data_IF_151112782806
#
_entry.id   IF_151112782806
#
_cell.length_a   1.000
_cell.length_b   1.000
_cell.length_c   1.000
_cell.angle_alpha   90.00
_cell.angle_beta   90.00
_cell.angle_gamma   90.00
#
_symmetry.space_group_name_H-M   'P 1'
#
loop_
_entity.id
_entity.type
_entity.pdbx_description
1 polymer ?
#
# COMPACT_ATOMS: atom_id res chain seq x y z
N UNK A 1 -19.17 -10.88 1.66
CA UNK A 1 -18.43 -10.09 2.98
C UNK A 1 -18.39 -8.73 2.04
N UNK A 2 -19.22 -7.97 2.99
CA UNK A 2 -19.17 -6.56 2.97
C UNK A 2 -17.77 -5.35 3.24
N UNK A 3 -17.10 -5.18 2.01
CA UNK A 3 -16.10 -4.15 2.30
C UNK A 3 -16.85 -2.73 3.29
N UNK A 4 -15.71 -2.63 3.93
CA UNK A 4 -16.47 -1.99 5.37
C UNK A 4 -15.37 -0.96 5.46
N UNK A 5 -15.36 0.34 4.41
CA UNK A 5 -14.88 1.76 3.87
C UNK A 5 -14.89 2.65 4.74
N UNK A 6 -15.86 2.99 5.72
CA UNK A 6 -16.22 4.00 6.59
C UNK A 6 -14.80 4.53 7.48
N UNK A 7 -14.66 3.31 8.11
CA UNK A 7 -13.52 4.15 9.01
C UNK A 7 -12.56 4.67 8.45
N UNK A 8 -12.22 3.71 7.11
CA UNK A 8 -10.73 4.80 6.28
C UNK A 8 -11.67 6.19 5.82
N UNK A 9 -12.86 6.46 5.22
CA UNK A 9 -13.07 7.65 4.73
C UNK A 9 -13.07 8.49 5.69
N UNK A 10 -13.87 8.18 7.30
CA UNK A 10 -14.09 8.76 8.46
C UNK A 10 -12.72 10.00 8.02
N UNK A 11 -11.60 9.08 8.19
CA UNK A 11 -10.14 9.73 8.68
C UNK A 11 -9.56 10.37 7.41
N UNK A 12 -9.31 9.49 5.99
CA UNK A 12 -8.64 9.99 5.00
C UNK A 12 -9.83 11.04 3.92
N UNK A 13 -11.05 11.01 4.45
CA UNK A 13 -11.53 11.47 2.90
C UNK A 13 -11.52 10.27 1.76
N UNK A 14 -12.71 10.57 1.40
CA UNK A 14 -12.58 9.85 -0.56
C UNK A 14 -11.66 9.52 -0.94
N UNK A 15 -11.27 10.79 -1.63
CA UNK A 15 -10.15 10.87 -2.67
C UNK A 15 -8.99 10.35 -2.26
N UNK A 16 -8.52 10.52 -0.32
CA UNK A 16 -6.85 9.67 -0.24
C UNK A 16 -7.37 8.05 -0.23
N UNK A 17 -8.57 8.02 -0.22
CA UNK A 17 -8.58 6.23 -0.17
C UNK A 17 -8.57 5.68 -1.91
N UNK A 18 -7.84 5.83 -2.54
CA UNK A 18 -8.06 5.90 -3.95
C UNK A 18 -7.07 4.29 -4.14
N UNK A 19 -6.32 4.59 -3.23
CA UNK A 19 -4.86 3.64 -3.36
C UNK A 19 -5.17 2.71 -2.74
N UNK A 20 -5.96 2.38 -1.98
CA UNK A 20 -6.07 1.74 -0.78
C UNK A 20 -7.19 0.31 -0.96
N UNK A 21 -6.58 -1.27 -0.84
CA UNK A 21 -7.93 -1.93 -0.94
C UNK A 21 -7.95 -2.76 0.61
N UNK A 22 -9.40 -3.13 0.24
CA UNK A 22 -9.58 -3.42 1.18
C UNK A 22 -9.47 -4.71 1.15
N UNK A 23 -8.78 -5.60 2.54
CA UNK A 23 -8.34 -6.82 3.09
C UNK A 23 -8.49 -7.95 3.75
N UNK A 24 -10.35 -7.72 4.18
CA UNK A 24 -10.90 -8.57 4.80
C UNK A 24 -10.55 -8.20 6.54
N UNK A 25 -11.33 -8.70 7.20
CA UNK A 25 -11.38 -8.34 8.61
C UNK A 25 -10.45 -9.33 9.66
N UNK A 26 -9.85 -9.01 10.34
CA UNK A 26 -9.27 -9.73 11.62
C UNK A 26 -9.28 -9.16 12.75
N UNK A 27 -9.70 -9.86 13.48
CA UNK A 27 -9.66 -9.80 15.28
C UNK A 27 -10.93 -8.32 15.62
N UNK A 28 -11.23 -7.80 14.87
CA UNK A 28 -12.08 -6.30 14.85
C UNK A 28 -11.63 -5.55 14.19
N UNK A 29 -10.28 -5.48 13.70
CA UNK A 29 -9.54 -4.69 12.72
C UNK A 29 -9.71 -4.88 10.85
N UNK A 30 -10.14 -4.18 10.82
CA UNK A 30 -9.95 -3.86 9.20
C UNK A 30 -8.79 -3.27 8.53
N UNK A 31 -7.95 -4.41 7.84
CA UNK A 31 -6.70 -4.35 7.34
C UNK A 31 -7.04 -3.68 5.37
N UNK A 32 -6.66 -2.07 5.65
CA UNK A 32 -6.56 -1.83 4.16
C UNK A 32 -5.01 -1.78 3.89
N UNK A 33 -4.76 -2.33 2.88
CA UNK A 33 -3.54 -2.46 2.17
C UNK A 33 -3.57 -1.38 0.79
N UNK A 34 -2.17 -0.25 1.18
CA UNK A 34 -2.44 0.69 -0.42
C UNK A 34 -1.30 0.10 -1.45
N UNK A 35 -1.71 0.27 -2.39
CA UNK A 35 -1.48 -0.79 -4.11
C UNK A 35 -0.06 -0.52 -4.11
N UNK A 36 -0.03 0.70 -4.12
CA UNK A 36 1.57 1.51 -4.27
C UNK A 36 2.56 1.54 -3.27
N UNK A 37 2.48 1.87 -2.03
CA UNK A 37 2.93 1.63 -0.84
C UNK A 37 3.44 0.27 -0.49
N UNK A 38 2.34 -0.75 -0.87
CA UNK A 38 2.71 -1.88 -0.33
C UNK A 38 2.46 -2.17 1.32
N UNK A 39 2.21 -1.24 1.90
CA UNK A 39 1.64 -1.08 3.08
C UNK A 39 0.57 -1.26 4.11
N UNK A 40 0.17 -1.62 5.17
CA UNK A 40 -1.09 -1.83 5.50
C UNK A 40 -1.56 -0.75 6.34
N UNK A 41 -2.36 -0.15 6.62
CA UNK A 41 -3.10 0.31 7.71
C UNK A 41 -4.71 -0.18 8.11
N UNK A 42 -4.06 -0.11 9.40
CA UNK A 42 -5.54 -1.42 10.24
C UNK A 42 -5.93 -0.09 11.10
N UNK A 43 -7.28 -0.14 10.57
CA UNK A 43 -8.35 0.30 11.57
C UNK A 43 -9.78 -0.39 11.96
N UNK A 44 -9.94 -0.09 13.24
CA UNK A 44 -11.44 -0.59 13.98
C UNK A 44 -12.11 0.68 13.33
N UNK A 45 -13.00 -0.02 13.90
CA UNK A 45 -14.44 0.84 12.97
C UNK A 45 -14.91 1.96 13.83
N UNK A 46 -14.20 2.31 15.08
CA UNK A 46 -14.49 3.96 15.35
C UNK A 46 -12.79 4.78 14.20
N UNK A 47 -12.00 4.08 13.77
CA UNK A 47 -10.90 4.83 12.87
C UNK A 47 -9.59 4.52 13.69
N UNK A 48 -9.50 3.87 15.18
CA UNK A 48 -8.44 3.67 15.61
C UNK A 48 -7.60 3.18 14.63
N UNK A 49 -5.83 3.42 14.87
CA UNK A 49 -4.89 2.83 14.15
C UNK A 49 -4.17 1.60 14.79
N UNK A 50 -3.87 0.16 14.73
CA UNK A 50 -3.10 -0.36 15.32
C UNK A 50 -1.78 -0.81 13.95
N UNK A 51 -1.22 -1.74 14.90
CA UNK A 51 -0.04 -2.02 13.91
C UNK A 51 -0.02 -3.56 14.53
N UNK A 52 0.25 -4.78 13.95
CA UNK A 52 0.32 -6.07 14.78
C UNK A 52 1.66 -6.33 14.94
N UNK A 53 2.13 -6.94 16.10
CA UNK A 53 3.54 -6.88 17.08
C UNK A 53 2.86 -8.76 17.43
N UNK A 54 3.91 -9.54 16.83
CA UNK A 54 3.13 -10.70 16.89
C UNK A 54 2.21 -11.40 16.83
N UNK A 55 1.32 -11.86 17.67
CA UNK A 55 0.05 -11.94 17.24
C UNK A 55 -1.15 -11.33 17.03
N UNK A 56 -0.44 -10.36 17.99
CA UNK A 56 -1.62 -9.02 18.73
C UNK A 56 -1.67 -7.45 17.63
N UNK A 57 -2.59 -7.07 17.83
CA UNK A 57 -2.49 -5.83 17.50
C UNK A 57 -2.32 -4.71 18.41
N UNK A 58 -2.04 -4.08 18.44
CA UNK A 58 -1.22 -2.91 19.29
C UNK A 58 -1.64 -1.69 18.92
N UNK A 59 -2.74 -0.65 19.24
CA UNK A 59 -3.46 0.58 19.03
C UNK A 59 -1.84 1.87 19.01
N UNK A 60 -2.24 2.23 17.87
CA UNK A 60 -0.87 3.70 17.93
C UNK A 60 -1.81 4.75 17.09
N UNK A 61 -1.20 5.57 17.39
CA UNK A 61 -1.32 7.04 16.94
C UNK A 61 -1.78 6.79 15.14
N UNK A 62 -2.58 7.33 14.80
CA UNK A 62 -3.11 6.84 13.44
C UNK A 62 -2.44 8.09 12.67
N UNK A 63 -2.00 9.03 12.87
CA UNK A 63 -0.97 9.81 12.18
C UNK A 63 0.57 8.78 12.20
N UNK A 64 0.76 8.35 13.31
CA UNK A 64 2.14 7.30 12.76
C UNK A 64 1.96 6.31 11.80
N UNK A 65 1.05 5.68 12.08
CA UNK A 65 0.82 4.20 11.33
C UNK A 65 0.60 4.92 9.77
N UNK A 66 -0.23 6.18 10.21
CA UNK A 66 -0.35 6.61 8.29
C UNK A 66 1.00 7.11 7.31
N UNK A 67 1.67 7.72 8.42
CA UNK A 67 3.19 7.96 8.15
C UNK A 67 4.06 6.77 7.04
N UNK A 68 3.59 5.94 7.89
CA UNK A 68 4.17 4.51 7.53
C UNK A 68 4.13 4.35 6.30
N UNK A 69 2.70 4.29 5.46
CA UNK A 69 1.95 4.01 4.61
C UNK A 69 2.26 5.06 3.36
N UNK A 70 2.65 6.26 3.61
CA UNK A 70 2.88 7.69 3.30
C UNK A 70 4.36 7.78 2.55
N UNK A 71 4.73 6.99 3.53
CA UNK A 71 7.36 7.06 3.46
C UNK A 71 6.95 6.54 1.99
N UNK A 72 6.87 5.20 1.72
CA UNK A 72 7.36 5.14 0.25
C UNK A 72 6.67 5.85 -0.54
N UNK A 73 5.69 6.16 -0.32
CA UNK A 73 4.73 7.20 -1.75
C UNK A 73 5.41 8.59 -1.97
N UNK A 74 6.35 9.14 -1.01
CA UNK A 74 6.99 10.04 -0.93
C UNK A 74 8.48 9.84 -1.81
N UNK A 75 8.78 8.71 -1.62
CA UNK A 75 9.82 8.42 -2.32
C UNK A 75 9.75 8.34 -4.21
N UNK A 76 8.73 7.76 -4.03
CA UNK A 76 8.41 7.79 -5.83
C UNK A 76 7.86 8.87 -6.21
N UNK A 77 7.48 9.75 -5.47
CA UNK A 77 7.20 10.87 -5.69
C UNK A 77 5.55 11.19 -5.63
N UNK A 78 5.12 9.85 -5.51
CA UNK A 78 3.31 10.07 -5.18
C UNK A 78 2.40 10.06 -4.27
N UNK A 79 1.22 10.24 -4.00
CA UNK A 79 0.60 10.71 -3.01
C UNK A 79 -0.81 9.75 -2.38
N UNK A 80 -1.33 9.99 -1.24
CA UNK A 80 -2.11 8.89 -1.19
C UNK A 80 -3.54 9.45 -2.21
N UNK A 81 -3.45 10.55 -2.65
CA UNK A 81 -4.54 10.75 -4.00
C UNK A 81 -4.23 9.77 -5.12
N UNK A 82 -3.39 9.28 -5.54
CA UNK A 82 -3.23 8.82 -6.70
C UNK A 82 -3.60 7.40 -6.78
N UNK A 83 -4.71 7.26 -7.59
CA UNK A 83 -5.26 6.18 -7.49
C UNK A 83 -4.21 4.66 -7.97
N UNK A 84 -4.91 4.08 -7.75
CA UNK A 84 -3.52 2.78 -8.15
C UNK A 84 -4.47 1.62 -8.70
N UNK A 85 -5.15 1.89 -10.39
CA UNK A 85 -5.77 1.33 -11.21
C UNK A 85 -4.85 1.29 -12.56
N UNK A 86 -5.52 0.70 -13.44
CA UNK A 86 -4.77 0.62 -14.42
C UNK A 86 -4.06 1.29 -14.97
N UNK A 87 -4.38 2.37 -15.08
CA UNK A 87 -3.93 3.08 -16.03
C UNK A 87 -2.02 3.36 -15.31
N UNK A 88 -2.57 3.44 -13.66
CA UNK A 88 -1.03 3.72 -13.03
C UNK A 88 -0.26 2.43 -13.19
N UNK A 89 -1.04 0.96 -13.54
CA UNK A 89 0.55 0.11 -13.30
C UNK A 89 1.03 0.24 -14.88
N UNK A 90 0.10 0.61 -16.08
CA UNK A 90 0.28 0.40 -17.24
C UNK A 90 1.57 2.00 -17.28
N UNK A 91 1.34 2.87 -16.91
CA UNK A 91 2.43 3.73 -17.29
C UNK A 91 3.88 3.14 -16.10
N UNK A 92 3.59 2.46 -15.22
CA UNK A 92 4.80 2.01 -14.30
C UNK A 92 5.40 0.64 -15.27
N UNK A 93 5.03 0.60 -15.83
CA UNK A 93 5.17 -1.07 -16.67
C UNK A 93 6.18 -0.26 -17.81
N UNK A 94 5.39 0.80 -18.50
CA UNK A 94 6.00 1.14 -19.79
C UNK A 94 6.95 2.10 -19.20
N UNK A 95 7.36 2.45 -17.94
CA UNK A 95 8.35 2.91 -17.52
C UNK A 95 9.13 2.06 -17.04
N UNK A 96 9.24 0.95 -16.90
CA UNK A 96 10.13 0.09 -16.06
C UNK A 96 10.52 -0.45 -17.51
N UNK A 97 9.69 -0.76 -18.41
CA UNK A 97 10.23 -1.44 -19.54
C UNK A 97 11.34 -0.66 -20.75
N UNK A 98 11.21 0.70 -20.60
CA UNK A 98 12.23 1.78 -21.09
C UNK A 98 13.59 1.16 -20.31
N UNK A 99 13.44 1.78 -18.95
CA UNK A 99 14.41 1.61 -18.27
C UNK A 99 14.77 0.48 -17.77
N UNK A 100 14.71 -0.45 -18.31
CA UNK A 100 14.63 -2.21 -17.43
C UNK A 100 15.34 -2.85 -18.72
N UNK A 101 15.78 -2.49 -19.99
CA UNK A 101 16.58 -3.10 -20.90
C UNK A 101 17.72 -3.56 -20.25
N UNK A 102 18.47 -2.81 -19.94
CA UNK A 102 19.93 -2.54 -19.55
C UNK A 102 19.91 -3.48 -17.90
N UNK A 103 19.05 -3.20 -17.19
CA UNK A 103 18.62 -4.18 -15.83
C UNK A 103 18.68 -5.48 -16.33
N UNK A 104 17.39 -5.60 -17.28
CA UNK A 104 16.92 -7.36 -17.43
C UNK A 104 18.26 -7.83 -18.03
N UNK A 105 19.37 -7.38 -18.95
CA UNK A 105 20.17 -7.93 -19.54
C UNK A 105 21.49 -8.15 -18.08
N UNK A 106 21.69 -7.63 -17.11
CA UNK A 106 22.25 -7.86 -15.94
C UNK A 106 21.74 -8.91 -15.14
N UNK A 107 20.28 -8.68 -15.25
CA UNK A 107 19.58 -10.32 -14.42
C UNK A 107 19.60 -11.37 -15.52
N UNK A 108 19.51 -11.44 -16.25
CA UNK A 108 19.88 -12.85 -17.10
C UNK A 108 21.15 -12.97 -17.01
N UNK A 109 22.12 -12.27 -17.39
CA UNK A 109 23.70 -12.85 -17.46
C UNK A 109 24.05 -13.20 -15.84
N UNK A 110 23.47 -12.26 -14.47
CA UNK A 110 23.20 -12.85 -12.83
C UNK A 110 22.88 -14.42 -12.75
N UNK A 111 21.50 -14.77 -13.46
CA UNK A 111 20.73 -16.44 -14.05
C UNK A 111 21.71 -17.16 -14.21
N UNK A 112 22.40 -16.76 -15.53
CA UNK A 112 22.77 -17.80 -16.17
C UNK A 112 24.45 -18.07 -15.83
N UNK A 113 25.21 -17.30 -14.82
CA UNK A 113 26.28 -17.04 -13.92
C UNK A 113 26.09 -18.49 -12.84
N UNK A 114 25.07 -17.67 -12.18
CA UNK A 114 24.34 -18.51 -11.04
C UNK A 114 23.67 -20.23 -11.23
N UNK A 115 23.45 -19.94 -12.44
CA UNK A 115 23.08 -21.06 -12.84
C UNK A 115 23.74 -22.22 -13.36
#
# INVERSE_FOLDING_TARGET
MERNWKPLEARLGHARCAGFMFKGRLNGVNPYKHGISRRYLFLDHEGRAYQPIGREFQEVPFEEALALVEAPLKELGETLETPYDSAYVGRKEAALREAGIEMLRIRIVSEDVSG
#
